data_IF_254344622601
#
_entry.id   IF_254344622601
#
_cell.length_a   1.000
_cell.length_b   1.000
_cell.length_c   1.000
_cell.angle_alpha   90.00
_cell.angle_beta   90.00
_cell.angle_gamma   90.00
#
_symmetry.space_group_name_H-M   'P 1'
#
loop_
_entity.id
_entity.type
_entity.pdbx_description
1 polymer ?
#
# COMPACT_ATOMS: atom_id res chain seq x y z
N UNK A 1 -84.89 28.71 -34.08
CA UNK A 1 -83.68 27.94 -34.01
C UNK A 1 -82.13 28.22 -34.67
N UNK A 2 -81.11 28.59 -33.28
CA UNK A 2 -80.11 28.43 -33.76
C UNK A 2 -79.73 29.45 -34.14
N UNK A 3 -78.73 30.61 -33.59
CA UNK A 3 -77.66 31.27 -33.85
C UNK A 3 -76.10 30.80 -33.25
N UNK A 4 -75.90 29.89 -33.30
CA UNK A 4 -73.76 29.71 -32.93
C UNK A 4 -73.33 31.35 -32.76
N UNK A 5 -72.82 31.01 -31.86
CA UNK A 5 -71.24 32.02 -31.34
C UNK A 5 -70.34 31.99 -31.53
N UNK A 6 -69.42 31.73 -32.50
CA UNK A 6 -67.64 31.20 -32.80
C UNK A 6 -67.32 32.08 -31.39
N UNK A 7 -66.01 31.33 -30.94
CA UNK A 7 -65.42 31.74 -30.00
C UNK A 7 -64.05 32.54 -30.37
N UNK A 8 -63.38 33.59 -29.73
CA UNK A 8 -62.14 33.68 -29.93
C UNK A 8 -62.24 35.00 -28.89
N UNK A 9 -61.25 35.20 -27.67
CA UNK A 9 -59.61 34.23 -27.15
C UNK A 9 -59.12 35.73 -26.36
N UNK A 10 -58.78 35.17 -25.32
CA UNK A 10 -58.69 36.41 -24.22
C UNK A 10 -57.38 35.52 -23.65
N UNK A 11 -56.75 35.27 -24.31
CA UNK A 11 -55.65 35.02 -23.65
C UNK A 11 -54.13 35.60 -24.07
N UNK A 12 -54.24 36.84 -24.10
CA UNK A 12 -53.18 37.82 -24.40
C UNK A 12 -52.43 38.17 -23.05
N UNK A 13 -53.22 38.67 -22.18
CA UNK A 13 -52.74 39.56 -20.95
C UNK A 13 -52.25 38.76 -19.49
N UNK A 14 -52.83 37.32 -19.28
CA UNK A 14 -51.81 36.68 -18.25
C UNK A 14 -50.40 36.26 -18.44
N UNK A 15 -50.87 35.50 -20.11
CA UNK A 15 -49.21 35.80 -20.50
C UNK A 15 -48.05 36.20 -20.28
N UNK A 16 -48.87 37.51 -21.07
CA UNK A 16 -47.53 38.99 -20.51
C UNK A 16 -47.26 39.35 -19.33
N UNK A 17 -47.83 39.22 -18.36
CA UNK A 17 -47.79 39.45 -17.11
C UNK A 17 -46.63 38.68 -16.09
N UNK A 18 -47.34 37.26 -16.24
CA UNK A 18 -46.18 36.00 -15.85
C UNK A 18 -44.85 36.04 -16.26
N UNK A 19 -44.57 36.49 -17.71
CA UNK A 19 -43.49 36.62 -18.45
C UNK A 19 -42.83 37.80 -17.31
N UNK A 20 -43.66 39.33 -17.50
CA UNK A 20 -42.62 40.16 -16.83
C UNK A 20 -42.18 39.95 -15.47
N UNK A 21 -43.37 39.31 -14.64
CA UNK A 21 -42.92 38.96 -13.54
C UNK A 21 -41.56 37.80 -13.14
N UNK A 22 -41.90 36.86 -14.24
CA UNK A 22 -40.29 36.14 -14.72
C UNK A 22 -39.53 36.69 -15.02
N UNK A 23 -39.46 37.96 -15.32
CA UNK A 23 -38.16 38.68 -16.10
C UNK A 23 -37.96 39.36 -14.77
N UNK A 24 -38.82 40.38 -13.78
CA UNK A 24 -38.21 40.88 -12.50
C UNK A 24 -37.85 40.07 -11.97
N UNK A 25 -38.18 38.45 -11.61
CA UNK A 25 -37.78 37.81 -10.98
C UNK A 25 -35.63 37.37 -11.25
N UNK A 26 -36.03 37.62 -12.66
CA UNK A 26 -34.45 37.44 -12.75
C UNK A 26 -34.11 38.27 -13.22
N UNK A 27 -33.85 39.56 -13.32
CA UNK A 27 -33.41 40.79 -12.59
C UNK A 27 -33.62 41.23 -11.19
N UNK A 28 -34.04 40.34 -10.27
CA UNK A 28 -33.74 40.85 -8.77
C UNK A 28 -32.74 39.65 -8.29
N UNK A 29 -32.57 38.85 -8.95
CA UNK A 29 -31.48 38.12 -8.82
C UNK A 29 -30.09 38.87 -8.98
N UNK A 30 -29.78 39.26 -8.03
CA UNK A 30 -27.87 40.17 -7.38
C UNK A 30 -27.26 38.71 -7.77
N UNK A 31 -26.67 38.85 -9.13
CA UNK A 31 -25.20 38.03 -9.32
C UNK A 31 -24.64 38.81 -8.52
N UNK A 32 -24.17 37.91 -7.34
CA UNK A 32 -23.17 38.40 -6.70
C UNK A 32 -21.98 37.80 -7.44
N UNK A 33 -21.13 38.84 -7.63
CA UNK A 33 -19.54 38.54 -8.48
C UNK A 33 -18.82 37.71 -7.40
N UNK A 34 -19.03 36.46 -7.55
CA UNK A 34 -17.98 36.07 -6.89
C UNK A 34 -16.60 36.30 -7.00
N UNK A 35 -15.99 36.96 -6.54
CA UNK A 35 -14.24 37.10 -6.86
C UNK A 35 -13.81 35.42 -6.50
N UNK A 36 -13.42 35.33 -7.73
CA UNK A 36 -12.60 34.08 -7.48
C UNK A 36 -11.16 34.88 -7.97
N UNK A 37 -10.61 34.95 -6.84
CA UNK A 37 -9.28 35.69 -6.41
C UNK A 37 -8.21 34.85 -7.30
N UNK A 38 -7.68 35.88 -8.13
CA UNK A 38 -6.49 36.10 -8.80
C UNK A 38 -5.66 35.21 -9.03
N UNK A 39 -4.52 34.02 -9.05
CA UNK A 39 -3.77 32.96 -9.02
C UNK A 39 -3.24 33.08 -10.23
N UNK A 40 -2.74 33.95 -10.70
CA UNK A 40 -1.37 33.41 -11.79
C UNK A 40 -0.71 35.15 -12.36
N UNK A 41 0.45 34.60 -11.67
CA UNK A 41 1.40 35.37 -12.05
C UNK A 41 2.64 34.37 -11.68
N UNK A 42 2.90 34.14 -13.10
CA UNK A 42 4.39 33.13 -13.63
C UNK A 42 4.95 31.88 -12.97
N UNK A 43 4.91 31.55 -14.16
CA UNK A 43 5.03 29.30 -14.48
C UNK A 43 6.57 29.77 -13.94
N UNK A 44 7.04 28.46 -12.59
CA UNK A 44 8.15 28.14 -12.73
C UNK A 44 7.68 26.28 -11.89
N UNK A 45 7.90 25.68 -12.93
CA UNK A 45 7.42 24.11 -12.60
C UNK A 45 7.91 23.94 -11.29
N UNK A 46 6.72 22.90 -10.62
CA UNK A 46 6.56 21.89 -9.34
C UNK A 46 5.60 21.91 -8.26
N UNK A 47 3.76 22.23 -8.53
CA UNK A 47 3.45 21.01 -7.85
C UNK A 47 2.90 21.89 -6.45
N UNK A 48 1.58 22.70 -6.22
CA UNK A 48 0.79 22.22 -5.16
C UNK A 48 0.92 23.28 -3.91
N UNK A 49 -0.01 24.94 -4.18
CA UNK A 49 -1.19 25.36 -3.41
C UNK A 49 -0.82 24.68 -2.02
N UNK A 50 -0.76 25.75 -1.44
CA UNK A 50 -0.47 26.10 0.21
C UNK A 50 -2.02 26.25 0.76
N UNK A 51 -2.59 25.35 1.16
CA UNK A 51 -3.91 25.50 2.40
C UNK A 51 -3.32 24.19 3.22
N UNK A 52 -2.48 25.11 4.85
CA UNK A 52 -2.20 24.34 5.58
C UNK A 52 -1.46 23.16 5.58
N UNK A 53 -0.71 22.48 4.70
CA UNK A 53 0.35 21.50 5.00
C UNK A 53 1.55 22.14 5.93
N UNK A 54 1.23 21.56 7.29
CA UNK A 54 2.54 21.81 8.59
C UNK A 54 3.72 21.41 8.09
N UNK A 55 4.92 22.20 8.01
CA UNK A 55 6.31 21.90 7.39
C UNK A 55 6.39 20.24 8.41
N UNK A 56 7.15 19.92 7.62
CA UNK A 56 7.90 18.25 7.55
C UNK A 56 8.05 18.79 9.28
N UNK A 57 8.04 17.56 10.91
CA UNK A 57 8.63 18.36 11.79
C UNK A 57 9.04 16.74 12.11
N UNK A 58 10.09 17.01 12.37
CA UNK A 58 11.26 15.52 13.33
C UNK A 58 10.55 15.36 14.98
N UNK A 59 9.96 14.03 14.96
CA UNK A 59 9.92 14.49 16.38
C UNK A 59 10.49 12.57 16.70
N UNK A 60 10.75 12.69 18.18
CA UNK A 60 11.10 11.21 18.98
C UNK A 60 10.23 10.52 18.93
N UNK A 61 11.00 9.11 17.82
CA UNK A 61 10.16 7.62 18.43
C UNK A 61 10.21 7.35 19.56
N UNK A 62 8.90 7.07 20.32
CA UNK A 62 8.21 7.09 21.70
C UNK A 62 9.05 5.65 21.85
N UNK A 63 8.95 4.82 23.29
CA UNK A 63 8.94 3.73 23.66
C UNK A 63 8.45 3.26 23.44
N UNK A 64 6.75 3.55 23.68
CA UNK A 64 5.56 3.18 23.28
C UNK A 64 5.15 2.27 21.56
N UNK A 65 5.80 3.07 20.82
CA UNK A 65 5.71 2.74 19.41
C UNK A 65 6.62 1.46 19.27
N UNK A 66 6.30 0.56 19.67
CA UNK A 66 6.29 -1.22 19.87
C UNK A 66 6.99 -1.62 18.34
N UNK A 67 6.49 -0.79 17.35
CA UNK A 67 7.05 -1.73 15.71
C UNK A 67 8.18 -1.21 15.99
N UNK A 68 8.29 0.02 16.09
CA UNK A 68 9.81 1.01 15.66
C UNK A 68 10.31 1.50 16.99
N UNK A 69 10.13 1.27 17.86
CA UNK A 69 11.35 1.27 18.95
C UNK A 69 12.54 0.86 18.60
N UNK A 70 13.40 1.18 19.11
CA UNK A 70 15.15 0.78 18.85
C UNK A 70 15.52 0.27 17.63
N UNK A 71 14.61 0.77 16.21
CA UNK A 71 15.09 0.58 14.94
C UNK A 71 16.57 0.86 14.50
N UNK A 72 17.42 1.48 14.99
CA UNK A 72 18.71 2.20 14.49
C UNK A 72 18.57 3.43 14.77
N UNK A 73 17.35 4.21 14.68
CA UNK A 73 17.54 6.00 14.79
C UNK A 73 16.51 6.46 15.88
N UNK A 74 16.48 7.50 16.13
CA UNK A 74 15.63 7.64 17.23
C UNK A 74 14.33 8.53 17.02
N UNK A 75 15.02 9.46 15.77
CA UNK A 75 13.69 10.40 15.39
C UNK A 75 13.56 9.97 14.21
N UNK A 76 11.92 10.54 14.15
CA UNK A 76 11.17 10.22 12.63
C UNK A 76 10.36 11.66 12.04
N UNK A 77 10.09 11.62 10.79
CA UNK A 77 9.18 13.04 10.61
C UNK A 77 7.78 12.69 10.13
N UNK A 78 7.11 13.35 11.03
CA UNK A 78 5.95 13.41 10.39
C UNK A 78 5.20 14.65 9.42
N UNK A 79 4.54 14.57 8.60
CA UNK A 79 3.63 13.65 8.68
C UNK A 79 4.08 12.40 7.96
N UNK A 80 4.13 11.15 8.35
CA UNK A 80 5.08 9.73 7.53
C UNK A 80 4.22 9.14 6.26
N UNK A 81 4.72 8.13 5.50
CA UNK A 81 4.59 8.02 4.44
C UNK A 81 3.34 7.34 3.86
N UNK A 82 2.60 7.04 5.21
CA UNK A 82 1.10 6.74 5.48
C UNK A 82 0.42 7.82 5.91
N UNK A 83 0.74 9.18 5.85
CA UNK A 83 0.07 10.03 5.55
C UNK A 83 -0.60 11.08 6.87
N UNK A 84 -0.27 9.69 8.26
CA UNK A 84 -0.37 10.32 10.04
C UNK A 84 0.78 11.40 9.85
N UNK A 85 -0.36 12.41 10.65
CA UNK A 85 -0.12 13.74 10.96
C UNK A 85 0.46 14.06 12.77
N UNK A 86 -0.34 13.02 13.11
CA UNK A 86 0.14 12.57 14.92
C UNK A 86 0.95 11.62 15.31
N UNK A 87 1.09 11.39 16.21
CA UNK A 87 1.97 9.92 17.47
C UNK A 87 0.86 9.34 17.76
N UNK A 88 -0.31 9.79 17.82
CA UNK A 88 -1.61 9.27 18.40
C UNK A 88 -1.63 7.88 17.34
N UNK A 89 -2.25 8.59 15.95
CA UNK A 89 -2.70 8.19 14.38
C UNK A 89 -1.74 6.72 14.45
N UNK A 90 -0.10 7.06 14.38
CA UNK A 90 0.95 6.42 13.98
C UNK A 90 0.97 5.24 15.07
N UNK A 91 0.79 5.70 16.83
CA UNK A 91 0.52 4.11 17.52
C UNK A 91 -0.27 3.22 17.46
N UNK A 92 -1.82 3.94 16.97
CA UNK A 92 -2.64 3.23 16.94
C UNK A 92 -2.84 2.46 15.92
N UNK A 93 -2.38 2.94 14.84
CA UNK A 93 -2.12 1.95 13.51
C UNK A 93 -1.42 1.15 13.47
N UNK A 94 -0.35 0.91 13.89
CA UNK A 94 1.19 0.32 13.87
C UNK A 94 0.80 -0.50 15.23
N UNK A 95 0.07 -0.29 15.87
CA UNK A 95 0.40 -1.42 16.69
C UNK A 95 -0.79 -2.75 16.60
N UNK A 96 -1.17 -2.35 15.45
CA UNK A 96 -1.93 -3.64 14.60
C UNK A 96 -1.28 -4.30 14.10
N UNK A 97 0.10 -4.10 14.09
CA UNK A 97 1.20 -4.78 13.11
C UNK A 97 2.31 -5.89 13.73
N UNK A 98 2.06 -5.24 15.22
CA UNK A 98 2.86 -5.83 16.23
C UNK A 98 2.93 -7.08 16.22
N UNK A 99 1.56 -8.18 16.20
CA UNK A 99 1.13 -9.20 16.43
C UNK A 99 2.00 -10.04 15.06
N UNK A 100 2.04 -9.49 13.65
CA UNK A 100 2.57 -10.06 12.45
C UNK A 100 3.98 -9.82 12.76
N UNK A 101 4.69 -8.93 13.17
CA UNK A 101 6.06 -8.78 13.73
C UNK A 101 6.66 -10.23 14.66
N UNK A 102 5.63 -9.89 15.08
CA UNK A 102 6.34 -11.30 16.78
C UNK A 102 6.02 -12.71 15.89
N UNK A 103 5.58 -12.70 14.69
CA UNK A 103 5.27 -13.61 13.91
C UNK A 103 6.91 -14.53 13.22
N UNK A 104 7.00 -13.15 13.46
CA UNK A 104 9.02 -13.46 12.53
C UNK A 104 9.16 -14.18 11.11
N UNK A 105 8.04 -13.54 10.07
CA UNK A 105 7.66 -14.34 9.04
C UNK A 105 8.93 -13.85 8.31
N UNK A 106 9.76 -13.18 8.03
CA UNK A 106 10.76 -12.04 7.79
C UNK A 106 11.77 -11.78 8.56
N UNK A 107 12.95 -11.61 8.05
CA UNK A 107 13.73 -10.41 9.10
C UNK A 107 13.22 -9.06 8.59
N UNK A 108 13.16 -9.04 7.32
CA UNK A 108 12.98 -7.63 6.66
C UNK A 108 11.41 -6.71 7.25
N UNK A 109 10.63 -7.80 8.20
CA UNK A 109 9.27 -7.07 8.42
C UNK A 109 9.43 -5.41 9.11
N UNK A 110 10.61 -5.75 9.98
CA UNK A 110 10.61 -4.42 11.03
C UNK A 110 11.10 -3.45 10.25
N UNK A 111 11.72 -3.62 9.22
CA UNK A 111 12.27 -2.33 9.10
C UNK A 111 11.52 -1.91 7.60
N UNK A 112 11.26 -2.83 6.78
CA UNK A 112 9.89 -2.34 5.87
C UNK A 112 8.95 -1.58 6.40
N UNK A 113 8.02 -2.22 7.64
CA UNK A 113 7.42 -1.32 8.24
C UNK A 113 7.78 0.46 9.03
N UNK A 114 8.61 -0.08 9.53
CA UNK A 114 9.08 1.12 9.80
C UNK A 114 9.22 2.32 8.81
N UNK A 115 10.22 1.85 7.74
CA UNK A 115 10.87 2.72 6.24
C UNK A 115 9.15 3.39 6.75
N UNK A 116 7.96 2.96 6.54
CA UNK A 116 6.48 3.94 6.01
C UNK A 116 5.81 4.15 7.25
N UNK A 117 5.80 3.61 8.45
CA UNK A 117 5.32 4.36 10.01
C UNK A 117 5.92 5.15 10.45
N UNK A 118 7.82 5.02 10.60
CA UNK A 118 8.30 5.75 11.20
C UNK A 118 9.87 6.39 10.35
N UNK A 119 9.25 6.74 9.41
CA UNK A 119 10.79 7.29 8.30
C UNK A 119 11.71 8.32 9.04
N UNK A 120 12.98 7.74 8.85
CA UNK A 120 14.23 8.80 9.50
C UNK A 120 13.79 10.63 9.07
N UNK A 121 14.39 10.88 10.25
CA UNK A 121 14.07 12.08 9.78
C UNK A 121 14.93 12.90 8.51
N UNK A 122 14.30 13.18 7.54
CA UNK A 122 15.47 13.54 6.25
C UNK A 122 14.60 15.04 5.76
N UNK A 123 15.30 15.28 5.36
CA UNK A 123 14.69 16.64 4.23
C UNK A 123 13.64 16.00 2.78
N UNK A 124 14.11 14.81 2.19
CA UNK A 124 13.11 14.18 1.65
C UNK A 124 13.08 12.34 2.00
N UNK A 125 11.93 12.20 2.51
CA UNK A 125 11.46 10.83 2.50
C UNK A 125 12.11 9.57 1.75
N UNK A 126 12.82 8.66 2.15
CA UNK A 126 13.30 7.51 1.22
C UNK A 126 12.33 6.30 1.50
N UNK A 127 11.75 5.72 0.39
CA UNK A 127 10.56 4.65 0.33
C UNK A 127 11.51 3.52 0.31
N UNK A 128 11.14 2.26 1.26
CA UNK A 128 11.28 0.89 0.69
C UNK A 128 11.67 0.31 -0.94
N UNK A 129 12.62 -0.11 -0.68
CA UNK A 129 12.88 -0.70 -2.41
C UNK A 129 11.41 -1.79 -2.94
N UNK A 130 11.39 -2.02 -3.94
CA UNK A 130 10.25 -2.77 -4.31
C UNK A 130 10.27 -4.56 -4.02
N UNK A 131 11.48 -4.85 -3.93
CA UNK A 131 12.31 -6.26 -3.76
C UNK A 131 12.05 -6.76 -2.34
N UNK A 132 12.09 -5.56 -1.90
CA UNK A 132 11.83 -5.93 0.00
C UNK A 132 10.68 -5.47 0.48
N UNK A 133 9.57 -4.99 -0.07
CA UNK A 133 8.09 -5.07 -0.12
C UNK A 133 7.79 -6.77 -0.75
N UNK A 134 8.60 -6.85 -1.60
CA UNK A 134 7.74 -8.22 -1.97
C UNK A 134 8.27 -9.44 -1.11
N UNK A 135 9.31 -9.16 -1.06
CA UNK A 135 10.12 -10.62 0.14
C UNK A 135 9.34 -10.63 0.91
N UNK A 136 9.06 -9.82 1.76
CA UNK A 136 8.26 -9.60 3.33
C UNK A 136 6.59 -9.92 3.39
N UNK A 137 5.87 -9.49 1.89
CA UNK A 137 4.87 -9.54 1.70
C UNK A 137 4.44 -11.16 1.00
N UNK A 138 5.57 -11.86 0.36
CA UNK A 138 5.59 -13.27 0.47
C UNK A 138 6.04 -14.11 1.21
N UNK A 139 6.38 -13.86 1.99
CA UNK A 139 6.73 -14.21 3.31
C UNK A 139 5.07 -14.66 4.06
N UNK A 140 5.20 -13.30 4.84
CA UNK A 140 4.38 -12.76 5.85
C UNK A 140 2.80 -12.59 5.56
N UNK A 141 2.28 -12.61 4.01
CA UNK A 141 0.90 -12.87 3.76
C UNK A 141 0.17 -13.82 3.58
N UNK A 142 0.96 -14.95 3.80
CA UNK A 142 0.23 -16.45 4.04
C UNK A 142 -0.31 -16.88 5.48
N UNK A 143 0.64 -16.00 5.95
CA UNK A 143 0.26 -15.64 7.92
C UNK A 143 -0.84 -15.08 8.05
N UNK A 144 -1.25 -13.82 7.49
CA UNK A 144 -2.04 -12.86 7.56
C UNK A 144 -3.29 -13.50 7.14
N UNK A 145 -2.88 -14.29 6.17
CA UNK A 145 -4.24 -15.29 4.82
C UNK A 145 -5.17 -15.90 5.92
N UNK A 146 -3.96 -16.81 6.74
CA UNK A 146 -4.17 -17.68 7.67
C UNK A 146 -5.26 -17.20 9.25
N UNK A 147 -5.20 -16.07 9.62
CA UNK A 147 -6.08 -15.35 9.89
C UNK A 147 -6.94 -14.52 9.53
N UNK A 148 -7.65 -14.67 8.58
CA UNK A 148 -8.40 -13.89 7.63
C UNK A 148 -8.57 -12.46 7.43
N UNK A 149 -7.40 -11.73 7.26
CA UNK A 149 -6.62 -10.79 6.69
C UNK A 149 -5.42 -11.16 5.38
N UNK A 150 -5.83 -9.92 4.40
CA UNK A 150 -4.97 -9.93 2.98
C UNK A 150 -3.99 -8.88 2.97
N UNK A 151 -3.23 -8.94 2.13
CA UNK A 151 -1.97 -7.59 2.27
C UNK A 151 -2.61 -6.52 1.65
N UNK A 152 -2.84 -5.35 3.01
CA UNK A 152 -3.20 -3.96 2.16
C UNK A 152 -3.28 -2.98 1.19
N UNK A 153 -4.12 -2.44 1.17
CA UNK A 153 -3.22 -1.70 -0.42
C UNK A 153 -2.51 -0.44 -0.11
N UNK A 154 -2.39 -0.19 1.00
CA UNK A 154 -1.42 0.54 1.61
C UNK A 154 0.09 0.47 1.52
N UNK A 155 0.18 -1.21 1.19
CA UNK A 155 1.63 -1.96 1.35
C UNK A 155 1.44 -2.56 0.00
N UNK A 156 1.24 -2.00 -0.84
CA UNK A 156 1.16 -3.02 -2.24
C UNK A 156 2.57 -2.62 -3.15
N UNK A 157 3.69 -3.22 -3.34
CA UNK A 157 4.81 -3.49 -3.72
C UNK A 157 5.01 -2.30 -4.56
N UNK A 158 3.90 -2.11 -5.92
CA UNK A 158 3.87 -1.55 -7.01
C UNK A 158 4.24 0.21 -6.74
N UNK A 159 3.67 0.40 -5.59
CA UNK A 159 3.98 1.77 -4.90
C UNK A 159 4.99 2.01 -5.11
N UNK A 160 6.04 1.26 -4.54
CA UNK A 160 7.45 1.55 -4.23
C UNK A 160 8.66 1.21 -5.42
N UNK A 161 9.38 1.93 -5.54
CA UNK A 161 10.45 2.01 -6.76
C UNK A 161 11.31 0.78 -6.32
N UNK A 162 11.36 0.66 -7.80
CA UNK A 162 12.64 -0.63 -8.62
C UNK A 162 13.75 -0.50 -8.36
N UNK A 163 14.43 0.94 -8.65
CA UNK A 163 15.83 1.56 -9.00
C UNK A 163 16.10 2.66 -7.77
N UNK A 164 16.27 3.43 -8.20
CA UNK A 164 16.76 5.22 -6.97
C UNK A 164 17.59 4.46 -5.89
N UNK A 165 18.05 5.60 -5.02
CA UNK A 165 18.10 5.41 -3.66
C UNK A 165 16.78 5.13 -2.83
N UNK A 166 16.87 3.59 -2.33
CA UNK A 166 15.72 2.81 -2.06
C UNK A 166 16.04 2.10 0.20
N UNK A 167 15.61 1.98 0.71
CA UNK A 167 16.10 1.16 1.64
C UNK A 167 15.54 -0.04 1.57
N UNK A 168 16.67 -0.78 1.69
CA UNK A 168 17.34 -2.21 1.68
C UNK A 168 17.51 -3.00 3.14
N UNK A 169 17.51 -3.64 2.89
CA UNK A 169 17.59 -5.11 3.95
C UNK A 169 19.16 -5.19 3.91
N UNK A 170 20.20 -4.99 3.85
CA UNK A 170 21.78 -6.21 3.54
C UNK A 170 21.78 -7.23 5.20
N UNK A 171 21.66 -8.27 4.56
CA UNK A 171 22.24 -9.44 5.59
C UNK A 171 23.39 -8.69 6.03
N UNK A 172 23.37 -9.35 7.61
CA UNK A 172 25.05 -8.90 8.70
C UNK A 172 25.67 -9.72 7.88
N UNK A 173 25.89 -10.56 6.67
CA UNK A 173 27.03 -11.20 6.33
C UNK A 173 27.36 -10.97 5.20
N UNK A 174 26.69 -9.85 3.87
CA UNK A 174 27.25 -9.61 2.60
C UNK A 174 28.72 -8.48 2.49
N UNK A 175 29.29 -8.37 3.67
CA UNK A 175 31.03 -8.09 3.36
C UNK A 175 31.39 -8.72 2.20
N UNK A 176 31.82 -8.50 1.23
CA UNK A 176 32.64 -9.16 0.27
C UNK A 176 31.67 -10.41 -0.41
N UNK A 177 31.51 -10.05 -1.99
CA UNK A 177 31.02 -10.22 -3.01
C UNK A 177 31.04 -9.22 -4.10
N UNK A 178 31.36 -7.85 -4.37
CA UNK A 178 31.20 -7.12 -5.68
C UNK A 178 32.37 -7.25 -6.70
N UNK A 179 32.29 -7.96 -7.57
CA UNK A 179 32.73 -8.32 -8.96
C UNK A 179 31.67 -8.79 -9.73
N UNK A 180 31.76 -8.04 -10.99
CA UNK A 180 30.77 -8.25 -11.72
C UNK A 180 31.75 -9.09 -12.68
N UNK A 181 30.85 -10.24 -13.10
CA UNK A 181 31.16 -11.10 -14.38
C UNK A 181 29.65 -12.18 -14.67
N UNK A 182 29.53 -11.85 -15.98
CA UNK A 182 28.34 -12.07 -16.86
C UNK A 182 28.49 -13.64 -17.22
N UNK A 183 27.83 -13.94 -17.69
CA UNK A 183 27.08 -15.39 -18.56
C UNK A 183 26.83 -16.54 -17.98
N UNK A 184 25.63 -16.45 -17.93
CA UNK A 184 24.76 -17.50 -17.74
C UNK A 184 24.63 -19.07 -17.48
N UNK A 185 24.31 -19.99 -16.51
CA UNK A 185 23.31 -21.09 -17.00
C UNK A 185 22.59 -21.67 -15.59
N UNK A 186 21.52 -22.26 -15.42
CA UNK A 186 20.09 -22.06 -15.25
C UNK A 186 20.54 -22.87 -13.66
N UNK A 187 19.39 -22.00 -13.07
CA UNK A 187 18.89 -22.49 -11.75
C UNK A 187 18.54 -24.19 -11.26
N UNK A 188 19.77 -24.51 -10.77
CA UNK A 188 19.03 -25.78 -10.14
C UNK A 188 17.52 -25.69 -8.90
N UNK A 189 16.70 -26.17 -8.54
CA UNK A 189 15.87 -25.56 -8.04
C UNK A 189 16.02 -26.79 -6.66
N UNK A 190 16.03 -26.57 -5.51
CA UNK A 190 15.94 -27.21 -4.16
C UNK A 190 14.87 -26.95 -3.74
N UNK A 191 14.59 -28.35 -4.09
CA UNK A 191 12.84 -29.09 -3.27
C UNK A 191 12.80 -29.20 -1.92
N UNK A 192 11.35 -28.69 -0.98
CA UNK A 192 11.27 -28.98 -0.23
C UNK A 192 11.93 -30.06 0.39
N UNK A 193 11.37 -30.24 1.93
CA UNK A 193 12.16 -31.87 2.76
C UNK A 193 10.33 -32.36 2.88
N UNK A 194 10.04 -33.68 2.36
CA UNK A 194 8.77 -33.94 3.24
C UNK A 194 8.37 -34.59 4.05
N UNK A 195 7.44 -34.58 4.66
CA UNK A 195 6.88 -34.14 6.26
C UNK A 195 6.89 -36.15 6.01
N UNK A 196 7.55 -35.99 7.62
CA UNK A 196 7.54 -37.20 8.02
C UNK A 196 6.10 -37.56 9.29
N UNK A 197 5.11 -38.44 8.02
CA UNK A 197 4.44 -39.15 8.72
C UNK A 197 4.38 -40.49 8.27
N UNK A 198 3.83 -41.85 8.95
CA UNK A 198 3.36 -42.83 9.43
C UNK A 198 3.76 -44.03 9.18
N UNK A 199 4.59 -44.80 10.18
CA UNK A 199 5.34 -45.76 10.33
C UNK A 199 4.08 -46.44 11.16
N UNK A 200 3.62 -47.07 10.36
CA UNK A 200 2.25 -48.19 11.03
C UNK A 200 2.78 -49.51 10.01
N UNK A 201 2.95 -50.40 10.34
CA UNK A 201 4.11 -52.19 10.09
C UNK A 201 2.10 -52.26 9.36
N UNK A 202 1.73 -53.18 8.12
CA UNK A 202 1.25 -53.95 7.87
C UNK A 202 1.45 -54.95 8.04
N UNK A 203 0.52 -56.51 8.25
CA UNK A 203 0.49 -57.34 7.57
C UNK A 203 -0.32 -57.82 6.58
N UNK A 204 0.63 -58.66 5.55
CA UNK A 204 0.18 -58.78 3.94
C UNK A 204 -0.81 -59.56 3.78
N UNK A 205 -1.59 -59.21 2.26
CA UNK A 205 -1.10 -60.59 1.18
C UNK A 205 -1.98 -59.48 -0.17
N UNK A 206 -1.38 -60.56 -1.29
CA UNK A 206 -1.04 -60.40 -2.32
C UNK A 206 -2.04 -59.56 -3.46
N UNK A 207 -1.48 -59.05 -4.45
CA UNK A 207 -2.25 -58.42 -5.81
C UNK A 207 -1.38 -57.31 -6.18
N UNK A 208 -1.59 -57.47 -7.62
CA UNK A 208 -0.77 -55.90 -8.32
C UNK A 208 -1.38 -55.92 -9.85
N UNK A 209 -2.23 -54.85 -10.46
CA UNK A 209 -1.69 -54.36 -11.01
C UNK A 209 -1.11 -52.88 -10.50
N UNK A 210 0.57 -52.61 -11.24
CA UNK A 210 1.07 -51.33 -11.90
C UNK A 210 1.20 -50.41 -11.43
N UNK A 211 2.47 -49.81 -11.70
CA UNK A 211 2.65 -47.92 -11.76
C UNK A 211 3.27 -47.36 -10.42
N UNK A 212 4.21 -47.11 -9.81
CA UNK A 212 4.92 -46.12 -9.26
C UNK A 212 6.39 -46.58 -9.75
N UNK A 213 6.87 -45.35 -10.10
CA UNK A 213 8.49 -45.85 -10.32
C UNK A 213 9.45 -45.26 -9.41
N UNK A 214 9.51 -46.98 -9.15
CA UNK A 214 10.36 -46.69 -8.16
C UNK A 214 11.62 -46.25 -8.06
N UNK A 215 12.22 -44.53 -8.06
CA UNK A 215 13.43 -44.15 -8.21
C UNK A 215 14.45 -45.09 -6.89
N UNK A 216 15.20 -45.55 -7.64
CA UNK A 216 16.23 -46.34 -6.65
C UNK A 216 17.18 -45.41 -6.14
N UNK A 217 16.59 -44.79 -5.03
CA UNK A 217 17.60 -43.61 -4.02
C UNK A 217 18.92 -44.77 -3.81
N UNK A 218 19.96 -44.43 -3.84
CA UNK A 218 21.55 -44.93 -4.10
C UNK A 218 21.56 -44.41 -2.39
N UNK A 219 22.23 -44.98 -1.74
CA UNK A 219 22.75 -44.57 -0.52
C UNK A 219 24.38 -45.08 -0.94
N UNK A 220 24.82 -43.76 -0.76
CA UNK A 220 25.91 -43.41 -0.79
C UNK A 220 26.78 -43.49 0.35
N UNK A 221 27.72 -43.43 0.75
CA UNK A 221 27.90 -43.79 2.41
C UNK A 221 29.06 -42.19 2.55
N UNK A 222 28.69 -41.58 4.07
CA UNK A 222 29.17 -40.39 4.56
C UNK A 222 30.18 -39.83 4.17
N UNK A 223 30.09 -38.54 4.25
CA UNK A 223 31.18 -37.55 4.45
C UNK A 223 31.51 -36.42 5.76
N UNK A 224 32.23 -36.60 6.63
CA UNK A 224 32.93 -36.07 7.51
C UNK A 224 32.15 -34.90 8.51
#
# INVERSE_FOLDING_TARGET
MGSWRSARGRSGAASGVLLALLAALLAAGSASEYDYVSFQSDIGSYQSGRFYTKPPQCVDIPVDLRLCHNVGYKKMVLPNLLEHETMAEVKQQASSWVPLLNKNCHMGTQVFLCSLFAPVCLDRPIYPCRWLCEAVRDSCEPVMQFFGFYWPEMLKCDKFPEGDVCIAMTPPNATEASKPQGKGAPSHTREPPCPAALAGAAAGKAGEPRTAARKVCRSDPESF
#
